data_IF_512560923006
#
_entry.id   IF_512560923006
#
_cell.length_a   1.000
_cell.length_b   1.000
_cell.length_c   1.000
_cell.angle_alpha   90.00
_cell.angle_beta   90.00
_cell.angle_gamma   90.00
#
_symmetry.space_group_name_H-M   'P 1'
#
loop_
_entity.id
_entity.type
_entity.pdbx_description
1 polymer ?
#
# COMPACT_ATOMS: atom_id res chain seq x y z
N UNK A 1 -74.42 21.70 2.67
CA UNK A 1 -73.02 21.82 2.78
C UNK A 1 -72.38 20.97 2.68
N UNK A 2 -71.42 21.52 1.51
CA UNK A 2 -70.08 20.57 1.03
C UNK A 2 -68.62 20.13 1.98
N UNK A 3 -68.69 19.39 2.57
CA UNK A 3 -67.46 19.06 3.19
C UNK A 3 -66.24 18.98 2.06
N UNK A 4 -65.32 19.71 2.27
CA UNK A 4 -63.98 19.86 1.47
C UNK A 4 -63.11 19.07 2.54
N UNK A 5 -62.76 17.66 1.64
CA UNK A 5 -61.44 17.35 2.07
C UNK A 5 -60.02 17.39 1.69
N UNK A 6 -59.21 17.84 2.70
CA UNK A 6 -58.29 18.90 2.29
C UNK A 6 -57.21 17.57 2.56
N UNK A 7 -56.73 16.96 1.51
CA UNK A 7 -55.73 15.69 1.28
C UNK A 7 -53.96 16.69 1.57
N UNK A 8 -53.55 16.35 2.86
CA UNK A 8 -52.53 16.46 2.79
C UNK A 8 -51.49 15.27 2.70
N UNK A 9 -50.65 16.08 1.09
CA UNK A 9 -49.53 15.45 0.60
C UNK A 9 -48.28 15.42 1.29
N UNK A 10 -48.17 14.59 2.05
CA UNK A 10 -46.60 14.42 2.64
C UNK A 10 -45.64 13.91 1.46
N UNK A 11 -44.95 15.18 1.06
CA UNK A 11 -43.63 14.67 0.03
C UNK A 11 -42.83 14.19 1.37
N UNK A 12 -42.41 13.07 1.06
CA UNK A 12 -41.13 12.55 2.07
C UNK A 12 -39.95 12.94 0.88
N UNK A 13 -39.01 13.51 1.42
CA UNK A 13 -37.97 13.45 0.65
C UNK A 13 -36.92 12.89 1.18
N UNK A 14 -36.48 11.87 0.22
CA UNK A 14 -35.70 11.01 -0.30
C UNK A 14 -34.48 11.07 0.06
N UNK A 15 -33.28 11.97 1.31
CA UNK A 15 -32.01 12.32 1.57
C UNK A 15 -31.42 11.01 0.92
N UNK A 16 -30.68 11.11 -0.02
CA UNK A 16 -29.83 10.53 -0.40
C UNK A 16 -28.75 10.37 -0.11
N UNK A 17 -27.89 9.23 0.43
CA UNK A 17 -27.37 8.85 1.30
C UNK A 17 -26.02 9.83 0.73
N UNK A 18 -25.12 10.29 1.71
CA UNK A 18 -23.93 11.47 1.54
C UNK A 18 -23.25 10.17 0.96
N UNK A 19 -22.72 10.52 -0.26
CA UNK A 19 -21.42 9.41 -1.11
C UNK A 19 -20.32 8.87 0.04
N UNK A 20 -20.51 8.04 0.56
CA UNK A 20 -19.82 7.26 1.37
C UNK A 20 -18.53 6.86 0.46
N UNK A 21 -17.39 7.07 0.64
CA UNK A 21 -16.16 6.78 -0.27
C UNK A 21 -16.18 5.18 -0.09
N UNK A 22 -15.78 5.60 -1.36
CA UNK A 22 -15.90 3.90 -2.33
C UNK A 22 -14.39 3.10 -1.43
N UNK A 23 -14.75 2.08 -1.10
CA UNK A 23 -13.68 1.15 -0.45
C UNK A 23 -12.53 1.34 -1.45
N UNK A 24 -11.23 0.99 -1.07
CA UNK A 24 -10.12 1.27 -2.03
C UNK A 24 -10.45 -0.50 -2.06
N UNK A 25 -10.28 -0.83 -3.63
CA UNK A 25 -9.72 -2.53 -3.55
C UNK A 25 -8.07 -2.66 -4.03
N UNK A 26 -7.68 -3.96 -3.96
CA UNK A 26 -6.81 -4.80 -4.59
C UNK A 26 -6.72 -5.29 -6.20
N UNK A 27 -5.79 -5.29 -7.04
CA UNK A 27 -6.40 -6.19 -8.32
C UNK A 27 -6.35 -7.62 -7.87
N UNK A 28 -7.25 -8.38 -8.49
CA UNK A 28 -7.08 -9.99 -8.34
C UNK A 28 -6.34 -10.32 -8.90
N UNK A 29 -5.28 -10.42 -9.49
CA UNK A 29 -4.05 -11.12 -9.78
C UNK A 29 -2.89 -9.93 -9.37
N UNK A 30 -2.47 -9.65 -8.56
CA UNK A 30 -1.73 -8.58 -7.82
C UNK A 30 -0.03 -9.16 -8.93
N UNK A 31 0.16 -10.06 -8.85
CA UNK A 31 1.49 -10.09 -10.04
C UNK A 31 1.59 -9.45 -11.32
N UNK A 32 0.35 -9.49 -12.08
CA UNK A 32 0.11 -9.07 -13.14
C UNK A 32 0.66 -7.84 -13.22
N UNK A 33 0.09 -6.90 -12.55
CA UNK A 33 0.96 -5.41 -12.37
C UNK A 33 2.36 -5.26 -12.40
N UNK A 34 3.30 -6.31 -12.14
CA UNK A 34 4.45 -6.41 -12.07
C UNK A 34 5.20 -6.47 -13.09
N UNK A 35 4.43 -6.58 -14.41
CA UNK A 35 4.85 -7.24 -15.44
C UNK A 35 4.14 -5.27 -16.37
N UNK A 36 5.30 -6.07 -17.89
CA UNK A 36 5.73 -4.67 -18.69
C UNK A 36 6.06 -5.31 -20.22
N UNK A 37 5.38 -5.04 -21.12
CA UNK A 37 6.41 -4.81 -22.42
C UNK A 37 8.04 -4.24 -22.64
N UNK A 38 7.56 -3.24 -22.38
CA UNK A 38 9.10 -2.45 -21.96
C UNK A 38 10.03 -3.51 -21.30
N UNK A 39 11.24 -3.80 -21.56
CA UNK A 39 11.79 -4.45 -20.79
C UNK A 39 12.80 -4.25 -19.81
N UNK A 40 12.98 -2.89 -19.81
CA UNK A 40 13.75 -2.10 -18.71
C UNK A 40 12.88 -1.96 -17.58
N UNK A 41 11.52 -1.44 -17.96
CA UNK A 41 10.64 -1.46 -17.19
C UNK A 41 9.65 -2.67 -16.34
N UNK A 42 9.98 -3.71 -17.36
CA UNK A 42 9.63 -5.00 -16.72
C UNK A 42 10.87 -5.49 -15.40
N UNK A 43 12.24 -5.20 -15.71
CA UNK A 43 12.67 -5.56 -14.72
C UNK A 43 12.70 -4.51 -13.78
N UNK A 44 12.52 -3.11 -13.73
CA UNK A 44 12.54 -2.53 -12.62
C UNK A 44 10.97 -2.97 -11.88
N UNK A 45 9.78 -3.22 -12.17
CA UNK A 45 8.87 -3.27 -11.76
C UNK A 45 9.15 -5.22 -10.93
N UNK A 46 10.05 -5.75 -11.47
CA UNK A 46 10.43 -7.20 -11.05
C UNK A 46 11.15 -6.89 -9.67
N UNK A 47 12.33 -6.03 -9.48
CA UNK A 47 12.84 -5.35 -8.84
C UNK A 47 11.67 -5.24 -7.30
N UNK A 48 10.69 -4.68 -7.70
CA UNK A 48 9.99 -3.87 -6.59
C UNK A 48 8.73 -5.18 -6.47
N UNK A 49 8.44 -6.16 -7.25
CA UNK A 49 8.03 -7.38 -7.08
C UNK A 49 8.11 -8.23 -5.74
N UNK A 50 9.45 -8.47 -6.01
CA UNK A 50 10.75 -8.87 -4.94
C UNK A 50 10.68 -8.42 -3.16
N UNK A 51 10.52 -6.89 -4.04
CA UNK A 51 10.48 -5.86 -2.36
C UNK A 51 9.53 -6.21 -1.62
N UNK A 52 8.40 -6.07 -2.51
CA UNK A 52 7.11 -6.59 -2.03
C UNK A 52 6.47 -7.71 -0.94
N UNK A 53 6.63 -8.80 -2.08
CA UNK A 53 6.52 -9.89 -1.91
C UNK A 53 7.64 -11.09 -1.13
N UNK A 54 8.78 -10.81 -1.04
CA UNK A 54 9.73 -11.72 -0.09
C UNK A 54 10.32 -10.95 0.70
N UNK A 55 10.31 -9.52 0.61
CA UNK A 55 10.97 -8.83 2.45
C UNK A 55 9.55 -8.40 2.67
N UNK A 56 8.51 -7.52 1.95
CA UNK A 56 7.94 -6.91 2.65
C UNK A 56 6.68 -8.19 3.24
N UNK A 57 6.07 -8.89 2.47
CA UNK A 57 4.80 -9.75 3.31
C UNK A 57 5.93 -10.89 3.42
N UNK A 58 6.37 -11.23 3.05
CA UNK A 58 6.75 -12.97 3.52
C UNK A 58 8.13 -12.68 4.75
N UNK A 59 8.94 -11.33 4.70
CA UNK A 59 10.02 -10.69 5.86
C UNK A 59 11.03 -11.65 5.56
N UNK A 60 11.64 -12.29 4.60
CA UNK A 60 13.06 -12.83 4.22
C UNK A 60 13.94 -11.82 3.69
N UNK A 61 14.23 -10.79 4.89
CA UNK A 61 15.16 -9.71 4.80
C UNK A 61 16.89 -10.16 4.85
N UNK A 62 16.98 -11.49 4.71
CA UNK A 62 18.42 -12.02 4.56
C UNK A 62 18.52 -12.21 2.97
N UNK A 63 16.98 -11.55 2.35
CA UNK A 63 17.38 -11.85 0.91
C UNK A 63 17.39 -10.04 0.43
N UNK A 64 17.68 -9.13 1.30
CA UNK A 64 17.32 -7.93 1.36
C UNK A 64 18.37 -7.31 0.16
N UNK A 65 19.94 -7.76 0.34
CA UNK A 65 20.80 -7.45 -0.51
C UNK A 65 21.00 -7.78 -2.12
N UNK A 66 20.17 -8.96 -2.21
CA UNK A 66 19.64 -9.43 -3.87
C UNK A 66 18.93 -7.67 -4.47
N UNK A 67 17.85 -7.67 -3.73
CA UNK A 67 16.78 -6.04 -4.46
C UNK A 67 16.96 -4.70 -3.75
N UNK A 68 18.21 -4.63 -2.87
CA UNK A 68 18.16 -2.97 -2.39
C UNK A 68 20.11 -2.79 -2.41
N UNK A 69 19.98 -1.91 -2.58
CA UNK A 69 21.86 -1.01 -2.84
C UNK A 69 22.40 -1.03 -1.31
N UNK A 70 23.97 -1.42 -1.22
CA UNK A 70 24.11 -1.41 0.34
C UNK A 70 23.89 0.28 0.55
N UNK A 71 23.32 1.12 0.38
CA UNK A 71 23.65 2.80 0.13
C UNK A 71 22.36 3.08 0.45
N UNK A 72 21.39 2.76 0.11
CA UNK A 72 19.65 2.57 -0.16
C UNK A 72 19.34 3.82 0.93
N UNK A 73 19.14 4.53 -0.25
CA UNK A 73 18.47 6.11 0.61
C UNK A 73 17.06 5.75 1.04
N UNK A 74 16.46 6.20 2.42
CA UNK A 74 15.22 6.14 2.94
C UNK A 74 14.82 7.29 3.05
N UNK A 75 13.57 8.02 2.63
CA UNK A 75 12.44 9.13 3.29
C UNK A 75 11.64 8.70 3.83
N UNK A 76 11.64 7.25 4.38
CA UNK A 76 10.95 7.08 5.88
C UNK A 76 11.32 8.41 6.75
N UNK A 77 10.51 8.61 7.57
CA UNK A 77 11.43 9.29 8.87
C UNK A 77 11.49 8.53 9.86
N UNK A 78 11.30 6.91 9.97
CA UNK A 78 10.98 6.10 11.02
C UNK A 78 12.34 5.23 10.65
N UNK A 79 12.96 5.36 9.74
CA UNK A 79 14.46 4.66 9.07
C UNK A 79 15.14 4.86 8.22
N UNK A 80 16.45 4.72 8.98
CA UNK A 80 17.58 5.19 8.93
C UNK A 80 18.26 4.68 7.62
N UNK A 81 18.40 5.51 6.33
CA UNK A 81 19.57 5.20 5.03
C UNK A 81 20.62 4.01 5.14
N UNK A 82 20.84 3.63 4.48
CA UNK A 82 21.48 2.21 4.31
C UNK A 82 21.24 0.91 4.72
N UNK A 83 21.27 -0.13 3.84
CA UNK A 83 20.94 -1.17 4.14
C UNK A 83 20.93 -2.05 5.50
N UNK A 84 22.30 -1.36 5.88
CA UNK A 84 22.24 -1.91 7.65
C UNK A 84 21.39 -1.48 8.55
N UNK A 85 21.03 -0.13 8.62
CA UNK A 85 19.62 0.37 9.77
C UNK A 85 18.24 -0.13 9.22
N UNK A 86 18.26 -0.87 7.84
CA UNK A 86 16.78 -0.93 7.38
C UNK A 86 16.97 -2.69 7.47
N UNK A 87 18.47 -3.19 8.04
CA UNK A 87 17.65 -4.73 8.05
C UNK A 87 18.09 -4.79 9.58
N UNK A 88 18.38 -3.99 10.69
CA UNK A 88 18.26 -3.53 12.22
C UNK A 88 16.98 -3.19 12.33
N UNK A 89 16.35 -2.54 11.70
CA UNK A 89 14.51 -2.45 11.65
C UNK A 89 13.69 -3.06 11.28
N UNK A 90 13.74 -4.33 10.17
CA UNK A 90 13.20 -5.08 9.96
C UNK A 90 13.35 -6.74 9.99
N UNK A 91 14.34 -6.71 10.03
CA UNK A 91 15.28 -8.11 10.22
C UNK A 91 14.75 -8.87 11.47
N UNK A 92 14.25 -8.35 12.28
CA UNK A 92 13.88 -8.95 13.90
C UNK A 92 12.28 -9.91 13.64
N UNK A 93 11.80 -9.43 12.31
CA UNK A 93 10.96 -10.33 11.80
C UNK A 93 10.73 -11.39 11.46
N UNK A 94 9.71 -12.69 12.26
CA UNK A 94 9.85 -13.78 11.62
C UNK A 94 9.64 -14.22 10.09
N UNK A 95 10.56 -14.87 9.46
CA UNK A 95 10.09 -14.91 8.09
C UNK A 95 8.96 -16.26 7.83
N UNK A 96 8.23 -16.10 7.06
CA UNK A 96 6.77 -16.40 6.34
C UNK A 96 6.90 -17.42 5.35
N UNK A 97 6.25 -18.51 5.05
CA UNK A 97 6.52 -19.12 3.65
C UNK A 97 6.40 -17.54 2.50
N UNK A 98 7.25 -17.35 1.50
CA UNK A 98 6.82 -16.60 -0.16
C UNK A 98 5.82 -17.32 -0.57
N UNK A 99 4.86 -16.25 -0.59
CA UNK A 99 3.34 -16.76 -0.98
C UNK A 99 3.83 -17.00 -2.83
N UNK A 100 2.85 -17.64 -3.45
CA UNK A 100 2.44 -17.58 -4.56
C UNK A 100 1.51 -16.85 -5.32
N UNK A 101 1.71 -16.28 -6.56
CA UNK A 101 0.58 -15.68 -7.11
C UNK A 101 -0.54 -15.93 -6.79
N UNK A 102 -1.21 -16.77 -6.07
CA UNK A 102 -2.61 -17.23 -5.72
C UNK A 102 -2.27 -16.87 -3.74
N UNK A 103 -2.25 -16.55 -3.66
CA UNK A 103 -1.76 -16.86 -1.87
C UNK A 103 -1.57 -15.43 -1.41
N UNK A 104 -1.09 -14.40 -2.28
CA UNK A 104 -0.59 -13.08 -1.86
C UNK A 104 -1.67 -12.05 -0.88
N UNK A 105 -1.33 -11.88 0.24
CA UNK A 105 -2.39 -11.08 1.31
C UNK A 105 -2.00 -9.53 1.05
N UNK A 106 -1.02 -9.13 0.47
CA UNK A 106 -1.07 -7.88 0.03
C UNK A 106 -1.98 -7.38 -0.97
N UNK A 107 -2.53 -6.57 -0.49
CA UNK A 107 -3.54 -5.72 -2.07
C UNK A 107 -3.07 -5.05 -2.24
N UNK A 108 -2.74 -5.30 -4.02
CA UNK A 108 -1.70 -4.44 -4.58
C UNK A 108 -2.75 -3.39 -5.60
N UNK A 109 -3.26 -2.36 -5.67
CA UNK A 109 -3.78 -1.26 -6.29
C UNK A 109 -3.58 -1.16 -7.53
N UNK A 110 -2.31 -0.79 -7.70
CA UNK A 110 -1.61 -0.68 -9.10
C UNK A 110 -0.22 -0.71 -8.91
N UNK A 111 0.80 -0.57 -10.25
CA UNK A 111 2.51 -0.75 -10.01
C UNK A 111 2.86 -0.12 -11.62
N UNK A 112 2.81 1.50 -11.48
CA UNK A 112 3.24 2.16 -12.07
C UNK A 112 5.16 1.85 -12.18
N UNK A 113 5.63 2.62 -13.44
CA UNK A 113 7.13 2.63 -13.79
C UNK A 113 7.31 3.23 -15.29
N UNK A 114 8.34 4.36 -14.71
CA UNK A 114 8.78 5.27 -15.67
C UNK A 114 10.35 5.34 -15.57
N UNK A 115 10.98 5.25 -16.39
CA UNK A 115 12.43 5.38 -16.50
C UNK A 115 13.10 4.80 -15.55
N UNK A 116 13.47 4.66 -14.68
CA UNK A 116 14.10 4.16 -13.25
C UNK A 116 13.12 4.08 -12.23
N UNK A 117 11.83 4.57 -12.08
CA UNK A 117 10.99 4.92 -10.67
C UNK A 117 10.65 4.00 -11.38
N UNK A 118 9.70 3.06 -10.03
CA UNK A 118 8.79 2.33 -9.93
C UNK A 118 7.76 2.72 -8.63
N UNK A 119 6.32 3.10 -8.99
CA UNK A 119 5.42 3.62 -7.42
C UNK A 119 4.29 2.23 -7.51
N UNK A 120 4.22 1.74 -6.39
CA UNK A 120 3.32 0.63 -6.08
C UNK A 120 2.22 1.26 -5.21
N UNK A 121 0.87 1.32 -5.07
CA UNK A 121 0.15 1.51 -4.60
C UNK A 121 -0.67 -0.20 -3.85
N UNK A 122 -0.66 -0.08 -2.21
CA UNK A 122 -1.49 -0.97 -1.56
C UNK A 122 -2.70 -0.91 -0.90
N UNK A 123 -3.64 -1.41 -0.91
CA UNK A 123 -4.69 -1.10 0.27
C UNK A 123 -4.44 -0.89 1.52
N UNK A 124 -4.32 0.01 2.41
CA UNK A 124 -4.36 0.27 4.10
C UNK A 124 -5.49 0.41 4.46
N UNK A 125 -6.12 -0.40 5.36
CA UNK A 125 -6.73 -0.27 6.64
C UNK A 125 -6.52 0.89 8.10
N UNK A 126 -7.67 1.94 7.91
CA UNK A 126 -7.26 2.26 9.22
C UNK A 126 -8.55 2.36 10.13
N UNK A 127 -8.49 2.58 11.38
CA UNK A 127 -10.27 2.51 11.94
C UNK A 127 -10.32 4.20 11.98
N UNK A 128 -11.55 3.82 11.77
CA UNK A 128 -12.63 5.15 11.79
C UNK A 128 -12.62 6.32 12.90
N UNK A 129 -12.06 7.48 12.92
CA UNK A 129 -12.26 7.93 14.00
C UNK A 129 -13.79 8.39 14.01
N UNK A 130 -14.58 8.50 13.05
CA UNK A 130 -16.09 8.84 12.84
C UNK A 130 -16.83 7.82 13.48
N UNK A 131 -16.73 6.17 13.77
CA UNK A 131 -17.63 5.64 13.72
C UNK A 131 -16.33 4.50 14.60
N UNK A 132 -16.32 4.44 16.01
CA UNK A 132 -15.68 3.40 16.60
C UNK A 132 -16.21 1.80 16.58
N UNK A 133 -14.93 1.06 16.20
CA UNK A 133 -15.24 -0.14 16.11
C UNK A 133 -15.38 -0.60 14.29
N UNK A 134 -15.39 0.73 13.59
CA UNK A 134 -15.22 1.00 12.18
C UNK A 134 -14.16 1.05 11.44
N UNK A 135 -13.39 0.53 10.21
CA UNK A 135 -12.40 0.82 9.44
C UNK A 135 -12.89 1.49 8.05
N UNK A 136 -11.66 2.24 7.76
CA UNK A 136 -12.01 2.67 6.59
C UNK A 136 -10.81 2.51 5.45
N UNK A 137 -10.91 2.01 4.13
CA UNK A 137 -10.00 1.92 3.52
C UNK A 137 -9.09 3.34 2.78
N UNK A 138 -7.62 3.13 2.17
CA UNK A 138 -7.21 4.56 1.75
C UNK A 138 -5.69 3.61 1.22
N UNK A 139 -5.47 4.51 -0.09
CA UNK A 139 -4.40 3.93 -0.83
C UNK A 139 -2.98 4.33 -0.27
N UNK A 140 -2.10 3.43 0.26
CA UNK A 140 -0.68 3.68 0.81
C UNK A 140 0.00 3.65 -0.84
N UNK A 141 1.35 4.28 -1.00
CA UNK A 141 2.35 4.42 -2.35
C UNK A 141 3.61 4.47 -1.31
N UNK A 142 4.11 3.20 -1.93
CA UNK A 142 5.40 2.96 -2.38
C UNK A 142 6.05 3.24 -3.36
N UNK A 143 7.42 3.94 -3.87
CA UNK A 143 8.09 4.31 -4.46
C UNK A 143 10.05 4.06 -4.23
N UNK A 144 10.07 3.51 -5.18
CA UNK A 144 11.50 3.30 -5.46
C UNK A 144 12.71 3.84 -6.63
N UNK A 145 13.79 4.43 -6.80
CA UNK A 145 13.99 4.20 -7.68
C UNK A 145 15.47 3.08 -7.81
N UNK A 146 15.21 2.61 -9.11
CA UNK A 146 16.01 1.67 -9.37
C UNK A 146 17.10 1.68 -10.08
N UNK A 147 18.37 1.15 -9.93
CA UNK A 147 19.83 1.86 -10.41
C UNK A 147 20.22 0.49 -9.99
N UNK A 148 20.95 -0.07 -11.65
CA UNK A 148 21.71 -1.83 -11.66
C UNK A 148 21.16 -2.70 -11.05
N UNK A 149 19.55 -3.17 -11.44
CA UNK A 149 18.78 -4.21 -11.03
C UNK A 149 18.60 -4.04 -9.18
N UNK A 150 18.92 -2.75 -8.69
CA UNK A 150 18.53 -3.23 -7.30
C UNK A 150 17.72 -1.63 -7.03
N UNK A 151 16.77 -1.67 -5.85
CA UNK A 151 16.33 -0.32 -5.36
C UNK A 151 17.38 0.44 -4.48
N UNK A 152 17.77 2.00 -5.31
CA UNK A 152 18.79 2.50 -4.66
C UNK A 152 18.11 3.83 -3.63
N UNK A 153 16.70 4.04 -3.39
CA UNK A 153 15.88 5.15 -3.06
C UNK A 153 15.07 4.45 -3.10
N UNK A 154 14.25 5.11 -1.69
CA UNK A 154 13.18 4.87 -1.34
C UNK A 154 12.05 6.20 -1.13
N UNK A 155 10.90 6.22 -1.29
CA UNK A 155 9.94 7.04 -0.92
C UNK A 155 8.29 6.60 -0.24
N UNK A 156 7.66 6.87 0.98
CA UNK A 156 6.41 6.67 1.11
C UNK A 156 5.90 7.73 1.66
N UNK A 157 4.69 7.72 2.65
CA UNK A 157 3.62 8.44 2.87
C UNK A 157 3.72 8.14 4.18
N UNK A 158 4.82 8.05 4.92
CA UNK A 158 5.09 7.47 7.06
C UNK A 158 5.02 9.16 7.20
N UNK A 159 4.49 9.40 7.88
CA UNK A 159 4.30 10.04 9.34
C UNK A 159 5.85 9.80 10.43
N UNK A 160 6.21 10.62 11.33
CA UNK A 160 6.96 10.23 12.58
C UNK A 160 5.92 9.42 13.65
N UNK A 161 6.12 8.48 13.78
CA UNK A 161 5.53 7.60 14.41
C UNK A 161 5.27 8.60 15.58
N UNK A 162 4.19 8.18 16.70
CA UNK A 162 3.85 8.75 17.71
C UNK A 162 4.62 8.12 18.85
N UNK A 163 5.32 8.49 19.96
CA UNK A 163 5.74 7.84 21.14
C UNK A 163 4.61 7.07 21.32
N UNK A 164 5.07 5.84 21.41
CA UNK A 164 3.88 4.75 22.76
C UNK A 164 3.90 5.80 23.78
N UNK A 165 2.08 6.05 23.94
CA UNK A 165 1.91 6.24 24.97
C UNK A 165 2.00 5.56 26.36
N UNK A 166 2.48 6.91 27.21
CA UNK A 166 3.12 6.45 28.51
C UNK A 166 2.66 5.53 29.08
N UNK A 167 3.07 4.38 29.67
CA UNK A 167 1.98 3.53 30.49
C UNK A 167 2.43 3.84 32.25
#
# INVERSE_FOLDING_TARGET
>A
MKKILLSVFTIAMAVAPLMAQAPVTGAADPESLFTSPDPKLNANKQVALHIMRDLLEANHWELADKYLTKEYIQHNPNVASGLAPVLKFFGSRKPTPIPDRKSWKTKVVSVTAEGDLVVVGIVREYPDPRAPGKTYTSTWFDMWRIKDGKADEHWDGATIAAPPAGR
#
